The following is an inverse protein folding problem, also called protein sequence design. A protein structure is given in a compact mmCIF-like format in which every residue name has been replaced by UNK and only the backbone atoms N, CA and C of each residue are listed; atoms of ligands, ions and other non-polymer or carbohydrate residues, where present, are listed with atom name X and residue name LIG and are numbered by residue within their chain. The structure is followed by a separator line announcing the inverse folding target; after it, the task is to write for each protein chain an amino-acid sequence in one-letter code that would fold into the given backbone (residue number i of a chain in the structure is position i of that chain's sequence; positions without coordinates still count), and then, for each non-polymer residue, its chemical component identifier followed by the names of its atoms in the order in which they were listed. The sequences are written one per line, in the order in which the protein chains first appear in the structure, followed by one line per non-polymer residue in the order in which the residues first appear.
data_IF_279038311258
#
_entry.id   IF_279038311258
#
_cell.length_a   1.000
_cell.length_b   1.000
_cell.length_c   1.000
_cell.angle_alpha   90.00
_cell.angle_beta   90.00
_cell.angle_gamma   90.00
#
_symmetry.space_group_name_H-M   'P 1'
#
loop_
_entity.id
_entity.type
_entity.pdbx_description
1 polymer ?
#
# COMPACT_ATOMS: atom_id res chain seq x y z
N UNK A 1 -25.06 -25.98 -8.88
CA UNK A 1 -24.91 -25.27 -8.42
C UNK A 1 -26.29 -24.32 -7.85
N UNK A 2 -26.70 -23.66 -6.67
CA UNK A 2 -27.99 -22.86 -6.03
C UNK A 2 -27.55 -21.63 -7.14
N UNK A 3 -28.87 -21.42 -7.82
CA UNK A 3 -29.08 -20.47 -8.99
C UNK A 3 -29.14 -19.29 -7.85
N UNK A 4 -29.62 -19.09 -6.72
CA UNK A 4 -30.38 -18.14 -5.80
C UNK A 4 -28.77 -17.72 -5.29
N UNK A 5 -27.94 -18.28 -5.08
CA UNK A 5 -26.69 -17.00 -4.30
C UNK A 5 -25.91 -16.79 -5.58
N UNK A 6 -26.03 -17.07 -6.87
CA UNK A 6 -25.47 -16.51 -8.25
C UNK A 6 -26.45 -15.21 -8.36
N UNK A 7 -27.69 -15.11 -8.19
CA UNK A 7 -28.34 -14.17 -8.63
C UNK A 7 -28.23 -12.96 -7.50
N UNK A 8 -28.22 -13.53 -6.60
CA UNK A 8 -27.93 -12.23 -5.12
C UNK A 8 -26.89 -11.74 -5.21
N UNK A 9 -25.71 -12.52 -5.57
CA UNK A 9 -24.61 -12.13 -6.10
C UNK A 9 -24.19 -10.88 -7.39
N UNK A 10 -25.15 -11.13 -8.41
CA UNK A 10 -25.27 -10.60 -9.32
C UNK A 10 -26.14 -8.96 -9.35
N UNK A 11 -27.03 -9.53 -8.26
CA UNK A 11 -27.67 -8.05 -7.86
C UNK A 11 -27.22 -7.23 -7.42
N UNK A 12 -26.54 -8.15 -6.54
CA UNK A 12 -25.41 -7.02 -5.59
C UNK A 12 -24.56 -5.69 -5.97
N UNK A 13 -24.08 -6.30 -7.23
CA UNK A 13 -23.30 -5.41 -8.05
C UNK A 13 -24.22 -4.57 -9.08
N UNK A 14 -25.50 -4.95 -9.44
CA UNK A 14 -26.16 -4.25 -10.41
C UNK A 14 -26.96 -3.30 -9.69
N UNK A 15 -26.70 -2.86 -8.32
CA UNK A 15 -27.59 -2.16 -7.27
C UNK A 15 -26.69 -1.21 -7.69
N UNK A 16 -25.37 -1.32 -7.62
CA UNK A 16 -24.39 0.02 -8.09
C UNK A 16 -24.05 0.84 -9.03
N UNK A 17 -23.98 1.98 -9.23
CA UNK A 17 -23.62 2.91 -10.20
C UNK A 17 -22.04 2.00 -10.90
N UNK A 18 -22.46 1.23 -11.80
CA UNK A 18 -21.39 0.59 -13.06
C UNK A 18 -19.99 1.53 -13.49
N UNK A 19 -20.55 2.25 -14.00
CA UNK A 19 -19.94 3.72 -14.77
C UNK A 19 -18.63 4.14 -13.24
N UNK A 20 -18.90 4.00 -12.00
CA UNK A 20 -17.94 4.26 -11.18
C UNK A 20 -17.02 2.95 -10.24
N UNK A 21 -17.64 1.84 -11.08
CA UNK A 21 -17.18 0.28 -10.41
C UNK A 21 -16.14 -0.18 -11.35
N UNK A 22 -15.11 -1.21 -10.63
CA UNK A 22 -14.44 -1.69 -10.93
C UNK A 22 -13.83 -3.04 -10.10
N UNK A 23 -14.01 -4.27 -11.40
CA UNK A 23 -13.37 -4.96 -10.49
C UNK A 23 -11.88 -5.27 -10.14
N UNK A 24 -11.29 -5.78 -8.92
CA UNK A 24 -9.88 -5.82 -8.58
C UNK A 24 -9.46 -6.99 -8.55
N UNK A 25 -9.17 -7.54 -9.85
CA UNK A 25 -8.76 -8.93 -10.60
C UNK A 25 -7.45 -9.30 -10.15
N UNK A 26 -7.00 -10.78 -8.92
CA UNK A 26 -5.72 -10.58 -8.38
C UNK A 26 -5.32 -11.90 -9.36
N UNK A 27 -5.59 -12.54 -9.98
CA UNK A 27 -5.70 -13.36 -10.46
C UNK A 27 -5.91 -15.34 -9.84
N UNK A 28 -6.70 -14.71 -9.04
CA UNK A 28 -6.98 -15.69 -8.03
C UNK A 28 -8.38 -16.46 -8.02
N UNK A 29 -8.88 -17.68 -8.04
CA UNK A 29 -10.21 -18.41 -8.21
C UNK A 29 -11.47 -17.35 -7.65
N UNK A 30 -11.05 -16.72 -6.00
CA UNK A 30 -12.37 -15.88 -6.06
C UNK A 30 -12.69 -14.71 -6.59
N UNK A 31 -11.56 -14.21 -6.91
CA UNK A 31 -11.83 -12.81 -8.44
C UNK A 31 -11.92 -13.25 -9.32
N UNK A 32 -11.75 -14.82 -9.75
CA UNK A 32 -12.52 -14.78 -11.14
C UNK A 32 -13.93 -14.99 -10.84
N UNK A 33 -14.51 -15.86 -10.17
CA UNK A 33 -15.61 -15.68 -10.01
C UNK A 33 -16.04 -14.58 -9.38
N UNK A 34 -16.01 -13.60 -9.55
CA UNK A 34 -16.29 -12.36 -9.26
C UNK A 34 -16.27 -11.83 -10.02
N UNK A 35 -15.03 -11.64 -11.29
CA UNK A 35 -14.80 -10.98 -12.37
C UNK A 35 -16.29 -11.63 -13.54
N UNK A 36 -16.45 -12.77 -13.60
CA UNK A 36 -17.73 -13.27 -14.03
C UNK A 36 -18.99 -13.09 -13.75
N UNK A 37 -19.62 -13.25 -12.76
CA UNK A 37 -20.60 -12.55 -11.90
C UNK A 37 -20.39 -10.52 -12.10
N UNK A 38 -19.47 -9.83 -11.61
CA UNK A 38 -19.73 -8.52 -12.28
C UNK A 38 -19.68 -8.55 -14.05
N UNK A 39 -19.49 -9.18 -15.24
CA UNK A 39 -19.68 -9.26 -16.35
C UNK A 39 -21.07 -9.57 -16.30
N UNK A 40 -21.92 -10.40 -15.66
CA UNK A 40 -23.14 -10.77 -15.99
C UNK A 40 -23.64 -9.92 -15.06
N UNK A 41 -23.59 -9.28 -14.60
CA UNK A 41 -24.09 -8.06 -13.97
C UNK A 41 -24.04 -6.66 -15.02
N UNK A 42 -23.13 -6.86 -15.58
CA UNK A 42 -22.84 -5.30 -16.92
C UNK A 42 -22.29 -4.89 -16.66
N UNK A 43 -20.84 -5.21 -15.69
CA UNK A 43 -19.80 -4.37 -15.59
C UNK A 43 -18.33 -5.21 -16.26
N UNK A 44 -18.15 -4.48 -17.47
CA UNK A 44 -17.01 -5.68 -18.58
C UNK A 44 -15.75 -4.49 -17.91
N UNK A 45 -15.01 -3.74 -16.63
CA UNK A 45 -14.18 -3.47 -16.32
C UNK A 45 -13.48 -4.33 -15.11
N UNK A 46 -12.30 -4.52 -15.42
CA UNK A 46 -11.39 -5.13 -14.68
C UNK A 46 -9.92 -4.75 -14.24
N UNK A 47 -9.30 -4.56 -13.02
CA UNK A 47 -8.14 -4.20 -13.08
C UNK A 47 -7.28 -5.27 -12.10
N UNK A 48 -6.01 -5.52 -13.26
CA UNK A 48 -5.02 -6.26 -12.36
C UNK A 48 -3.55 -5.38 -11.84
N UNK A 49 -3.43 -5.24 -10.25
CA UNK A 49 -2.02 -4.77 -9.84
C UNK A 49 -0.80 -5.63 -10.45
N UNK A 50 -0.27 -5.53 -10.96
CA UNK A 50 0.96 -5.96 -11.39
C UNK A 50 2.60 -5.43 -11.18
N UNK A 51 2.52 -6.56 -9.78
CA UNK A 51 3.65 -5.74 -8.64
C UNK A 51 4.66 -6.65 -9.16
N UNK A 52 5.07 -7.75 -10.05
CA UNK A 52 6.01 -8.08 -10.44
C UNK A 52 6.11 -9.07 -9.13
N UNK A 53 5.62 -9.29 -7.73
CA UNK A 53 5.59 -9.62 -6.81
C UNK A 53 4.59 -11.24 -6.81
N UNK A 54 3.64 -11.02 -7.66
CA UNK A 54 3.23 -12.47 -8.39
C UNK A 54 3.80 -13.43 -8.36
N UNK A 55 3.96 -14.73 -8.81
CA UNK A 55 4.38 -15.58 -9.62
C UNK A 55 4.03 -15.46 -11.19
N UNK A 56 5.19 -15.87 -11.84
CA UNK A 56 5.18 -15.42 -13.39
C UNK A 56 4.29 -16.42 -14.05
N UNK A 57 3.96 -17.27 -13.90
CA UNK A 57 3.00 -18.04 -13.79
C UNK A 57 1.60 -17.77 -14.10
N UNK A 58 1.12 -17.02 -12.87
CA UNK A 58 -0.05 -16.16 -12.79
C UNK A 58 0.09 -15.33 -13.56
N UNK A 59 0.55 -14.52 -13.66
CA UNK A 59 1.10 -13.21 -14.40
C UNK A 59 0.68 -13.30 -15.85
N UNK A 60 1.26 -14.71 -16.44
CA UNK A 60 1.16 -15.46 -17.82
C UNK A 60 -0.45 -15.61 -18.19
N UNK A 61 -1.30 -16.13 -16.79
CA UNK A 61 -2.47 -16.58 -16.96
C UNK A 61 -3.10 -15.19 -17.04
N UNK A 62 -2.87 -14.32 -16.28
CA UNK A 62 -3.74 -12.87 -16.10
C UNK A 62 -3.30 -12.18 -17.33
N UNK A 63 -2.52 -12.27 -18.34
CA UNK A 63 -2.07 -12.02 -19.70
C UNK A 63 -3.56 -12.35 -20.75
N UNK A 64 -3.35 -13.97 -20.73
CA UNK A 64 -4.21 -14.79 -21.12
C UNK A 64 -5.50 -14.48 -20.79
N UNK A 65 -5.66 -14.52 -20.49
CA UNK A 65 -7.20 -14.24 -19.74
C UNK A 65 -7.93 -13.22 -19.99
N UNK A 66 -6.86 -12.05 -19.79
CA UNK A 66 -6.92 -10.18 -20.17
C UNK A 66 -7.46 -9.78 -21.15
N UNK A 67 -7.56 -11.31 -22.70
CA UNK A 67 -8.19 -11.08 -23.84
C UNK A 67 -9.48 -11.60 -23.98
N UNK A 68 -10.10 -12.19 -22.77
CA UNK A 68 -11.81 -12.70 -22.72
C UNK A 68 -12.07 -11.58 -21.79
N UNK A 69 -11.82 -10.83 -20.62
CA UNK A 69 -11.99 -10.01 -19.66
C UNK A 69 -11.15 -8.62 -20.33
N UNK A 70 -11.88 -7.71 -20.51
CA UNK A 70 -11.17 -6.54 -20.35
C UNK A 70 -10.33 -6.16 -19.06
N UNK A 71 -9.15 -6.44 -18.91
CA UNK A 71 -8.31 -6.01 -17.61
C UNK A 71 -7.56 -4.92 -17.98
N UNK A 72 -7.46 -3.98 -17.31
CA UNK A 72 -6.32 -3.18 -17.15
C UNK A 72 -5.70 -3.37 -16.25
N UNK A 73 -3.88 -3.36 -16.82
CA UNK A 73 -2.67 -3.59 -15.80
C UNK A 73 -2.23 -2.20 -15.19
N UNK A 74 -2.43 -2.44 -13.75
CA UNK A 74 -1.81 -1.42 -13.13
C UNK A 74 0.15 -1.75 -13.04
N UNK A 75 1.35 -0.78 -13.54
CA UNK A 75 2.57 -1.11 -13.32
C UNK A 75 2.86 -0.11 -12.05
N UNK A 76 3.33 -0.51 -10.76
CA UNK A 76 3.46 -0.02 -9.74
C UNK A 76 5.18 0.44 -10.33
N UNK A 77 5.40 1.63 -9.72
CA UNK A 77 6.54 2.28 -10.14
C UNK A 77 7.98 2.01 -9.22
N UNK A 78 7.21 1.60 -8.15
CA UNK A 78 8.32 1.20 -7.29
C UNK A 78 9.02 0.23 -7.68
N UNK A 79 10.41 0.16 -7.15
CA UNK A 79 11.34 -1.53 -7.19
C UNK A 79 11.12 -1.63 -5.79
N UNK A 80 10.86 -2.93 -5.42
CA UNK A 80 10.55 -3.70 -4.39
C UNK A 80 11.89 -4.25 -3.70
N UNK A 81 12.43 -4.59 -4.77
CA UNK A 81 14.39 -5.04 -4.29
C UNK A 81 15.29 -3.65 -3.63
N UNK A 82 14.85 -2.67 -4.51
CA UNK A 82 15.49 -0.88 -3.72
C UNK A 82 14.87 -0.45 -2.65
N UNK A 83 13.42 -0.95 -2.02
CA UNK A 83 12.73 -0.71 -1.39
C UNK A 83 13.05 -1.68 0.25
N UNK A 84 13.24 -2.52 -0.17
CA UNK A 84 13.78 -3.72 0.90
C UNK A 84 15.42 -3.29 1.42
N UNK A 85 16.11 -2.76 0.25
CA UNK A 85 17.40 -2.19 0.80
C UNK A 85 17.67 -0.71 1.27
N UNK A 86 16.45 -0.38 1.10
CA UNK A 86 16.19 1.21 2.11
C UNK A 86 15.48 1.44 3.05
N UNK A 87 14.70 0.75 3.27
CA UNK A 87 13.83 -0.22 4.80
C UNK A 87 14.42 -1.08 5.49
N UNK A 88 13.74 -2.55 4.84
CA UNK A 88 13.55 -3.11 5.52
C UNK A 88 13.09 -4.38 4.36
N UNK A 89 13.23 -5.97 4.80
CA UNK A 89 13.01 -6.75 4.10
C UNK A 89 11.31 -6.95 4.65
N UNK A 90 10.30 -7.32 4.04
CA UNK A 90 8.95 -7.41 4.60
C UNK A 90 8.55 -8.76 5.68
N UNK A 91 7.88 -8.01 6.76
CA UNK A 91 7.98 -9.24 7.67
C UNK A 91 6.17 -9.25 7.88
N UNK A 92 6.00 -10.34 8.50
CA UNK A 92 4.52 -10.66 8.80
C UNK A 92 4.27 -9.39 10.10
N UNK A 93 5.00 -8.73 10.04
CA UNK A 93 4.65 -7.48 11.07
C UNK A 93 4.75 -5.91 10.12
N UNK A 94 5.63 -6.46 9.58
CA UNK A 94 5.90 -4.86 8.46
C UNK A 94 5.84 -5.07 7.10
N UNK A 95 4.23 -4.91 6.91
CA UNK A 95 3.65 -4.79 5.71
C UNK A 95 3.70 -3.78 4.88
N UNK A 96 4.62 -3.55 4.53
CA UNK A 96 5.12 -1.92 3.92
C UNK A 96 5.01 -2.55 2.07
N UNK A 97 5.16 -3.43 2.19
CA UNK A 97 5.21 -3.39 0.53
C UNK A 97 3.23 -3.33 0.23
N UNK A 98 2.64 -4.24 1.21
CA UNK A 98 0.81 -3.85 0.79
C UNK A 98 0.39 -2.55 0.80
N UNK A 99 0.90 -1.44 1.43
CA UNK A 99 0.38 -0.17 1.32
C UNK A 99 0.80 0.31 0.47
N UNK A 100 2.28 0.33 -0.18
CA UNK A 100 3.41 1.23 -1.46
C UNK A 100 2.61 0.74 -2.34
N UNK A 101 2.73 -0.40 -2.54
CA UNK A 101 2.60 -0.98 -3.66
C UNK A 101 1.40 -1.59 -4.30
N UNK A 102 0.92 -1.97 -3.49
CA UNK A 102 -0.71 -2.62 -3.49
C UNK A 102 -2.06 -1.22 -3.46
N UNK A 103 -1.86 -1.27 -1.96
CA UNK A 103 -2.96 0.50 -1.69
C UNK A 103 -2.96 1.17 -2.39
N UNK A 104 -1.55 1.82 -2.48
CA UNK A 104 -1.27 3.34 -3.14
C UNK A 104 -2.06 3.33 -4.40
N UNK A 105 -1.36 2.06 -5.32
CA UNK A 105 -1.25 2.36 -6.85
C UNK A 105 -2.99 1.98 -7.00
N UNK A 106 -4.00 0.81 -6.42
CA UNK A 106 -5.25 0.28 -6.61
C UNK A 106 -5.91 2.21 -6.54
N UNK A 107 -5.58 2.92 -5.34
CA UNK A 107 -6.42 4.32 -5.35
C UNK A 107 -5.87 5.39 -6.36
N UNK A 108 -4.25 5.44 -6.51
CA UNK A 108 -4.35 6.37 -7.36
C UNK A 108 -5.32 6.04 -9.04
N UNK A 109 -4.86 4.99 -8.97
CA UNK A 109 -5.88 4.43 -10.12
C UNK A 109 -7.36 4.99 -9.78
N UNK A 110 -8.16 4.40 -8.79
CA UNK A 110 -9.33 4.80 -8.72
C UNK A 110 -9.84 6.18 -8.76
N UNK A 111 -9.10 7.41 -8.12
CA UNK A 111 -8.92 8.29 -8.11
C UNK A 111 -8.68 8.97 -9.56
N UNK A 112 -8.21 8.98 -10.57
CA UNK A 112 -7.74 9.15 -11.59
C UNK A 112 -8.96 8.73 -12.51
N UNK A 113 -9.44 7.95 -12.68
CA UNK A 113 -10.49 7.18 -13.20
C UNK A 113 -12.17 7.40 -12.34
N UNK A 114 -12.32 8.11 -11.43
CA UNK A 114 -13.38 8.19 -10.71
C UNK A 114 -14.07 7.05 -10.36
N UNK A 115 -13.47 6.33 -10.14
CA UNK A 115 -13.82 5.19 -9.61
C UNK A 115 -15.13 5.04 -8.22
N UNK A 116 -15.49 5.06 -7.56
CA UNK A 116 -15.81 4.59 -6.19
C UNK A 116 -16.16 3.35 -5.70
N UNK A 117 -16.47 2.52 -6.57
CA UNK A 117 -16.63 0.94 -5.74
C UNK A 117 -15.29 0.09 -6.61
N UNK A 118 -15.02 -0.39 -5.54
CA UNK A 118 -13.92 -1.86 -5.92
C UNK A 118 -14.63 -3.06 -5.03
N UNK A 119 -14.70 -3.69 -6.77
CA UNK A 119 -15.52 -5.28 -6.55
C UNK A 119 -14.43 -6.13 -6.24
N UNK A 120 -14.49 -6.94 -5.03
CA UNK A 120 -13.41 -8.14 -4.85
C UNK A 120 -14.19 -9.77 -4.58
N UNK A 121 -13.19 -10.14 -4.40
CA UNK A 121 -13.58 -12.01 -4.19
C UNK A 121 -13.33 -11.86 -2.76
N UNK A 122 -13.84 -11.32 -1.94
CA UNK A 122 -13.27 -11.67 -0.39
C UNK A 122 -14.07 -11.92 0.38
N UNK A 123 -14.25 -12.96 1.21
CA UNK A 123 -14.97 -14.34 1.67
C UNK A 123 -14.94 -14.29 2.78
N UNK A 124 -16.04 -14.32 3.68
CA UNK A 124 -15.96 -14.32 5.06
C UNK A 124 -15.19 -15.14 5.87
N UNK A 125 -15.33 -16.92 5.43
CA UNK A 125 -15.06 -17.88 5.59
C UNK A 125 -13.37 -17.82 5.49
N UNK A 126 -12.65 -16.85 4.75
CA UNK A 126 -11.09 -17.16 4.60
C UNK A 126 -10.27 -17.06 5.74
N UNK A 127 -11.57 -16.17 6.93
CA UNK A 127 -10.76 -16.05 8.30
C UNK A 127 -11.54 -15.30 9.46
N UNK A 128 -11.41 -14.94 10.75
CA UNK A 128 -11.87 -14.79 11.38
C UNK A 128 -12.18 -13.07 11.56
N UNK A 129 -11.07 -12.39 10.63
CA UNK A 129 -11.29 -11.52 10.25
C UNK A 129 -12.21 -10.78 9.29
N UNK A 130 -12.33 -11.21 8.07
CA UNK A 130 -12.74 -11.11 7.49
C UNK A 130 -14.40 -11.88 7.43
N UNK A 131 -14.66 -12.34 8.27
CA UNK A 131 -15.81 -13.35 8.95
C UNK A 131 -16.88 -11.86 9.43
N UNK A 132 -16.50 -10.49 9.94
CA UNK A 132 -16.78 -9.40 10.06
C UNK A 132 -17.24 -8.04 8.77
N UNK A 133 -16.73 -8.83 7.74
CA UNK A 133 -16.63 -7.81 6.24
C UNK A 133 -18.59 -8.01 5.78
N UNK A 134 -19.01 -7.00 5.40
CA UNK A 134 -19.86 -6.53 4.85
C UNK A 134 -20.27 -6.98 3.46
N UNK A 135 -21.11 -7.20 3.06
CA UNK A 135 -21.37 -6.47 1.21
C UNK A 135 -20.55 -5.54 0.63
N UNK A 136 -20.57 -4.54 1.37
CA UNK A 136 -19.93 -2.95 1.49
C UNK A 136 -19.46 -2.40 2.74
N UNK A 137 -18.06 -2.51 2.29
CA UNK A 137 -17.42 -2.11 3.46
C UNK A 137 -16.57 -0.84 3.31
N UNK A 138 -16.55 0.90 4.11
CA UNK A 138 -15.60 1.80 3.80
C UNK A 138 -14.41 1.03 3.44
N UNK A 139 -13.41 1.58 2.28
CA UNK A 139 -12.21 1.62 2.54
C UNK A 139 -11.35 2.09 3.92
N UNK A 140 -10.50 1.96 4.93
CA UNK A 140 -10.35 2.47 5.75
C UNK A 140 -9.40 3.70 5.57
N UNK A 141 -8.59 3.31 4.40
CA UNK A 141 -7.35 4.65 3.67
C UNK A 141 -8.48 5.94 3.18
N UNK A 142 -9.66 5.68 2.57
CA UNK A 142 -9.60 6.83 2.35
C UNK A 142 -10.68 7.70 3.08
N UNK A 143 -10.45 7.89 4.55
CA UNK A 143 -10.41 8.79 5.22
C UNK A 143 -9.71 9.83 5.49
N UNK A 144 -8.69 9.63 5.32
CA UNK A 144 -7.27 10.63 4.95
C UNK A 144 -7.55 11.08 3.67
N UNK A 145 -8.28 11.25 2.79
CA UNK A 145 -8.60 12.00 1.93
C UNK A 145 -10.01 11.94 1.14
N UNK A 146 -10.62 13.80 1.85
CA UNK A 146 -11.63 13.63 2.26
C UNK A 146 -12.64 13.86 0.98
N UNK A 147 -11.62 14.46 0.04
CA UNK A 147 -12.52 14.86 -1.66
C UNK A 147 -13.10 13.05 -2.07
N UNK A 148 -12.51 12.04 -1.38
CA UNK A 148 -12.59 11.19 -2.26
C UNK A 148 -13.23 9.93 -1.35
N UNK A 149 -14.58 9.27 -1.98
CA UNK A 149 -14.80 7.69 -0.74
C UNK A 149 -14.93 6.87 -2.04
N UNK A 150 -14.26 5.41 -0.92
CA UNK A 150 -14.05 4.41 -2.02
C UNK A 150 -14.48 3.06 -1.48
N UNK A 151 -15.54 2.44 -1.04
CA UNK A 151 -16.07 1.12 -0.91
C UNK A 151 -15.69 -0.06 -1.58
N UNK A 152 -15.37 -0.74 -0.70
CA UNK A 152 -15.08 -2.26 -0.89
C UNK A 152 -16.19 -3.18 -1.14
N UNK A 153 -16.31 -3.81 -2.25
CA UNK A 153 -17.75 -4.14 -3.02
C UNK A 153 -17.71 -5.78 -2.62
N UNK A 154 -17.89 -6.56 -1.88
CA UNK A 154 -18.23 -8.01 -1.78
C UNK A 154 -19.19 -9.02 -1.98
N UNK A 155 -19.67 -9.19 -3.73
CA UNK A 155 -20.75 -9.92 -3.97
C UNK A 155 -20.40 -11.26 -3.36
N UNK A 156 -19.77 -11.51 -2.97
CA UNK A 156 -19.97 -13.51 -2.73
C UNK A 156 -19.16 -13.50 -1.05
N UNK A 157 -19.42 -12.54 -0.44
CA UNK A 157 -19.10 -12.32 0.99
C UNK A 157 -19.27 -13.51 1.32
N UNK A 158 -20.65 -13.77 1.44
CA UNK A 158 -21.15 -15.47 2.06
C UNK A 158 -21.17 -17.24 1.70
N UNK A 159 -20.37 -16.63 0.27
CA UNK A 159 -20.00 -18.09 -0.32
C UNK A 159 -18.96 -19.08 0.08
N UNK A 160 -18.97 -19.93 0.53
CA UNK A 160 -18.01 -20.76 0.65
C UNK A 160 -16.88 -21.16 -0.19
N UNK A 161 -15.62 -21.62 -0.16
CA UNK A 161 -14.82 -22.36 -1.43
C UNK A 161 -15.47 -23.65 -2.10
N UNK A 162 -16.25 -24.29 -1.53
CA UNK A 162 -16.98 -25.67 -2.75
C UNK A 162 -17.77 -24.80 -3.80
N UNK A 163 -18.34 -23.36 -3.44
CA UNK A 163 -19.47 -22.49 -4.10
C UNK A 163 -18.49 -22.17 -4.83
N UNK A 164 -17.38 -21.48 -5.09
CA UNK A 164 -16.68 -20.56 -5.81
C UNK A 164 -15.72 -22.16 -6.84
N UNK A 165 -15.23 -23.29 -6.20
CA UNK A 165 -14.82 -24.00 -7.43
C UNK A 165 -16.55 -24.97 -8.16
N UNK A 166 -17.10 -25.22 -7.22
CA UNK A 166 -18.51 -24.99 -8.11
C UNK A 166 -19.01 -24.92 -9.48
N UNK A 167 -18.79 -23.25 -9.16
CA UNK A 167 -18.86 -22.38 -9.94
C UNK A 167 -18.05 -22.00 -11.30
N UNK A 168 -16.57 -22.63 -10.85
CA UNK A 168 -15.71 -22.75 -12.22
C UNK A 168 -16.05 -23.72 -12.68
N UNK A 169 -16.28 -24.82 -12.03
CA UNK A 169 -16.34 -26.20 -13.02
C UNK A 169 -17.54 -26.17 -13.64
N UNK A 170 -19.02 -25.22 -13.20
CA UNK A 170 -20.14 -25.38 -13.84
C UNK A 170 -19.98 -24.25 -14.71
N UNK A 171 -19.18 -23.40 -15.03
CA UNK A 171 -19.46 -22.39 -15.82
C UNK A 171 -18.02 -22.60 -16.87
N UNK A 172 -17.19 -23.28 -16.74
CA UNK A 172 -15.99 -23.87 -17.27
C UNK A 172 -15.29 -22.51 -17.24
N UNK A 173 -14.67 -22.05 -16.18
CA UNK A 173 -13.82 -21.02 -16.38
C UNK A 173 -12.03 -21.05 -15.86
N UNK A 174 -11.51 -21.29 -17.22
CA UNK A 174 -9.97 -21.16 -16.87
C UNK A 174 -9.97 -20.38 -15.83
N UNK A 175 -9.12 -21.18 -14.64
CA UNK A 175 -8.43 -20.74 -13.38
C UNK A 175 -7.00 -20.92 -13.46
N UNK A 176 -6.13 -19.83 -12.41
CA UNK A 176 -5.24 -19.91 -12.33
C UNK A 176 -4.21 -21.35 -12.22
N UNK A 177 -3.49 -21.66 -13.22
CA UNK A 177 -2.56 -22.65 -12.97
C UNK A 177 -2.05 -23.15 -11.60
N UNK A 178 -1.44 -22.15 -10.83
CA UNK A 178 -1.22 -22.56 -9.75
C UNK A 178 -1.65 -23.22 -8.55
N UNK A 179 -3.05 -23.73 -8.92
CA UNK A 179 -3.65 -24.57 -7.87
C UNK A 179 -3.54 -25.92 -8.44
N UNK A 180 -3.13 -26.12 -9.36
CA UNK A 180 -2.90 -27.96 -9.77
C UNK A 180 -1.35 -27.82 -9.00
N UNK A 181 -0.96 -26.72 -8.31
CA UNK A 181 0.38 -26.92 -7.53
C UNK A 181 0.46 -27.35 -6.19
N UNK A 182 -1.27 -27.13 -6.03
CA UNK A 182 -1.60 -27.56 -4.69
C UNK A 182 -1.45 -25.84 -3.84
N UNK A 183 -1.13 -24.45 -4.43
CA UNK A 183 -1.69 -23.84 -3.61
C UNK A 183 -3.03 -23.63 -3.20
N UNK A 184 -3.79 -22.92 -2.08
CA UNK A 184 -4.95 -22.66 -1.51
C UNK A 184 -4.96 -21.28 -1.90
N UNK A 185 -4.01 -20.52 -2.55
CA UNK A 185 -4.31 -19.10 -2.57
C UNK A 185 -3.38 -18.44 -3.21
N UNK A 186 -3.67 -18.05 -4.44
CA UNK A 186 -2.86 -16.92 -5.04
C UNK A 186 -2.03 -15.71 -4.68
N UNK A 187 -0.96 -15.70 -4.52
CA UNK A 187 -0.31 -14.56 -4.14
C UNK A 187 0.94 -13.89 -4.70
N UNK A 188 2.07 -13.30 -3.91
CA UNK A 188 3.34 -13.20 -3.44
C UNK A 188 4.30 -14.18 -3.63
N UNK A 189 4.89 -14.48 -4.59
CA UNK A 189 6.23 -15.31 -4.15
C UNK A 189 7.38 -15.36 -3.04
N UNK A 190 7.62 -13.85 -2.94
CA UNK A 190 8.17 -13.37 -1.70
C UNK A 190 7.61 -13.33 -0.32
N UNK A 191 6.35 -13.68 -0.12
CA UNK A 191 5.83 -13.30 1.05
C UNK A 191 5.94 -14.26 2.19
N UNK A 192 5.97 -13.04 3.61
CA UNK A 192 6.50 -14.03 4.67
C UNK A 192 5.11 -14.94 5.26
N UNK A 193 3.99 -14.64 4.29
CA UNK A 193 2.85 -15.21 5.39
C UNK A 193 3.10 -16.72 4.39
N UNK A 194 3.78 -16.78 3.05
CA UNK A 194 3.57 -18.10 2.56
C UNK A 194 4.06 -19.34 3.45
N UNK A 195 3.67 -20.38 3.29
CA UNK A 195 3.92 -21.91 3.97
C UNK A 195 5.12 -22.16 3.54
N UNK A 196 5.03 -23.67 3.61
CA UNK A 196 7.08 -24.34 3.03
C UNK A 196 6.81 -24.68 1.94
N UNK A 197 5.64 -24.79 1.92
CA UNK A 197 5.65 -25.70 -0.12
C UNK A 197 5.38 -24.32 -0.88
N UNK A 198 4.90 -23.15 -0.44
CA UNK A 198 4.63 -22.06 -1.42
C UNK A 198 5.93 -21.80 -1.88
N UNK A 199 6.79 -21.56 -0.25
CA UNK A 199 8.73 -20.76 -0.66
C UNK A 199 9.45 -22.16 -1.23
N UNK A 200 8.66 -23.38 -1.40
CA UNK A 200 9.55 -24.15 -2.42
C UNK A 200 9.05 -23.99 -3.54
N UNK A 201 8.16 -23.86 -3.96
CA UNK A 201 7.53 -23.55 -5.27
C UNK A 201 7.93 -22.32 -5.62
N UNK A 202 7.94 -21.04 -4.89
CA UNK A 202 8.82 -19.79 -5.77
C UNK A 202 10.31 -20.35 -5.66
N UNK A 203 11.27 -21.00 -4.98
CA UNK A 203 12.21 -21.45 -5.51
C UNK A 203 12.62 -21.98 -6.46
N UNK A 204 11.56 -23.18 -6.88
CA UNK A 204 11.58 -23.76 -8.00
C UNK A 204 11.15 -22.66 -9.67
N UNK A 205 10.24 -21.97 -9.15
CA UNK A 205 9.51 -21.18 -10.46
C UNK A 205 9.61 -19.71 -10.39
N UNK A 206 10.54 -19.00 -9.06
CA UNK A 206 11.13 -17.63 -9.23
C UNK A 206 12.66 -17.68 -8.55
N UNK A 207 13.62 -18.87 -9.40
CA UNK A 207 14.97 -18.85 -8.64
C UNK A 207 15.55 -17.67 -8.59
N UNK A 208 16.04 -16.99 -9.79
CA UNK A 208 16.58 -15.22 -9.66
C UNK A 208 15.88 -15.01 -8.76
N UNK A 209 14.62 -14.25 -8.95
CA UNK A 209 14.03 -13.42 -7.91
C UNK A 209 14.03 -13.84 -6.36
N UNK A 210 14.29 -15.07 -6.22
CA UNK A 210 14.53 -15.99 -4.81
C UNK A 210 15.90 -15.56 -4.71
N UNK A 211 16.82 -15.74 -5.49
CA UNK A 211 18.27 -15.58 -4.98
C UNK A 211 18.71 -14.00 -4.90
N UNK A 212 18.27 -13.46 -5.70
CA UNK A 212 18.47 -11.89 -5.32
C UNK A 212 17.67 -11.55 -4.04
N UNK A 213 16.74 -11.68 -3.72
CA UNK A 213 15.37 -11.32 -2.13
C UNK A 213 16.10 -12.19 -0.99
N UNK A 214 17.20 -13.38 -1.36
CA UNK A 214 17.85 -13.97 0.06
C UNK A 214 19.19 -13.13 -0.01
N UNK A 215 19.70 -12.71 -0.67
CA UNK A 215 20.96 -11.74 -0.60
C UNK A 215 20.64 -10.55 0.00
N UNK A 216 19.52 -10.23 -0.22
CA UNK A 216 18.74 -8.38 0.44
C UNK A 216 18.84 -9.17 1.95
N UNK A 217 17.71 -10.33 2.02
CA UNK A 217 17.74 -10.73 3.49
C UNK A 217 19.02 -10.77 4.19
N UNK A 218 20.28 -11.85 3.99
CA UNK A 218 21.65 -11.52 4.46
C UNK A 218 22.15 -10.44 4.51
N UNK A 219 22.14 -9.36 3.30
CA UNK A 219 22.97 -8.33 3.63
C UNK A 219 22.41 -7.39 4.84
N UNK A 220 21.05 -7.66 4.92
CA UNK A 220 20.32 -6.62 5.93
C UNK A 220 20.29 -6.90 7.16
N UNK A 221 20.54 -8.47 7.15
CA UNK A 221 20.75 -9.16 8.50
C UNK A 221 22.45 -8.75 9.03
N UNK A 222 23.22 -8.19 8.30
CA UNK A 222 24.78 -7.73 8.50
C UNK A 222 24.82 -6.14 10.18
N UNK A 223 23.52 -5.42 9.28
CA UNK A 223 23.16 -4.29 10.15
C UNK A 223 22.58 -4.55 11.14
N UNK A 224 22.21 -5.95 11.76
CA UNK A 224 21.65 -6.44 12.98
C UNK A 224 22.99 -6.96 13.84
N UNK A 225 22.36 -6.69 15.17
CA UNK A 225 23.51 -7.56 16.10
C UNK A 225 23.99 -9.02 16.13
N UNK A 226 25.24 -8.85 16.15
CA UNK A 226 25.53 -10.29 15.24
C UNK A 226 24.98 -11.95 16.09
N UNK A 227 25.04 -11.53 17.66
CA UNK A 227 24.05 -13.17 17.85
C UNK A 227 22.72 -12.98 17.07
N UNK A 228 22.13 -12.22 16.51
CA UNK A 228 21.04 -12.68 15.70
C UNK A 228 21.22 -12.69 14.22
N UNK A 229 22.04 -12.70 13.95
CA UNK A 229 21.90 -12.38 12.52
C UNK A 229 21.58 -13.70 11.69
N UNK A 230 22.19 -14.91 12.29
CA UNK A 230 22.23 -16.69 12.07
C UNK A 230 20.44 -17.06 11.92
N UNK A 231 20.28 -16.34 13.07
CA UNK A 231 18.36 -16.76 13.46
C UNK A 231 17.70 -15.51 12.26
N UNK A 232 18.16 -14.64 11.87
CA UNK A 232 17.32 -13.63 11.32
C UNK A 232 17.46 -14.01 9.81
N UNK A 233 18.53 -15.10 9.36
CA UNK A 233 18.31 -15.12 7.96
C UNK A 233 17.56 -16.60 7.79
N UNK A 234 17.80 -17.40 8.55
CA UNK A 234 17.38 -18.78 8.35
C UNK A 234 15.68 -18.72 8.34
N UNK A 235 14.99 -17.90 9.34
CA UNK A 235 13.54 -17.63 9.38
C UNK A 235 13.28 -16.39 9.97
N UNK A 236 13.94 -15.89 10.76
CA UNK A 236 13.70 -14.74 11.48
C UNK A 236 12.84 -13.49 10.95
N UNK A 237 13.36 -13.48 9.98
CA UNK A 237 13.35 -12.47 9.02
C UNK A 237 11.58 -12.00 8.82
N UNK A 238 10.58 -13.28 8.71
CA UNK A 238 9.45 -13.46 8.46
C UNK A 238 8.47 -12.96 9.73
N UNK A 239 9.26 -13.22 11.03
CA UNK A 239 8.29 -12.23 11.90
C UNK A 239 9.27 -11.45 12.06
N UNK A 240 10.60 -10.57 12.00
CA UNK A 240 10.52 -9.53 12.29
C UNK A 240 9.84 -8.23 12.45
N UNK A 241 10.12 -7.58 13.68
CA UNK A 241 10.12 -6.20 13.99
C UNK A 241 11.12 -4.82 14.33
N UNK A 242 10.95 -4.19 13.70
CA UNK A 242 11.82 -2.89 13.68
C UNK A 242 11.95 -2.66 15.55
N UNK A 243 13.01 -2.37 16.28
CA UNK A 243 13.54 -1.37 16.68
C UNK A 243 13.89 -0.59 16.01
N UNK A 244 14.17 0.80 16.06
CA UNK A 244 14.25 2.22 15.20
C UNK A 244 15.30 2.81 15.59
N UNK A 245 16.69 2.97 15.14
CA UNK A 245 17.71 4.16 16.01
C UNK A 245 17.00 5.51 15.48
N UNK A 246 16.82 6.40 16.41
CA UNK A 246 16.82 8.00 15.78
C UNK A 246 18.22 8.47 16.32
N UNK A 247 18.61 9.44 15.21
CA UNK A 247 19.16 9.83 14.91
C UNK A 247 18.66 11.34 14.75
N UNK A 248 19.05 11.95 15.71
CA UNK A 248 18.93 13.98 16.34
C UNK A 248 19.45 14.80 14.97
N UNK A 249 18.54 15.33 14.25
CA UNK A 249 19.34 16.35 12.80
C UNK A 249 18.70 17.35 12.79
N UNK A 250 17.99 17.98 13.70
CA UNK A 250 17.22 19.30 13.71
C UNK A 250 16.43 19.40 14.97
N UNK A 251 16.98 20.56 15.96
CA UNK A 251 16.28 20.60 16.78
C UNK A 251 14.92 21.49 16.81
N UNK A 252 13.54 21.90 17.32
CA UNK A 252 12.77 22.71 17.03
C UNK A 252 12.24 22.92 18.32
N UNK A 253 12.57 24.68 18.44
CA UNK A 253 12.12 25.40 19.45
C UNK A 253 10.79 26.52 19.05
N UNK A 254 9.91 26.45 19.73
CA UNK A 254 9.30 28.02 19.56
C UNK A 254 8.45 28.45 20.59
N UNK A 255 8.33 29.98 20.07
CA UNK A 255 7.61 31.18 21.19
C UNK A 255 6.50 31.60 20.72
N UNK A 256 4.94 30.78 21.10
CA UNK A 256 4.03 31.20 20.15
C UNK A 256 3.92 30.66 19.24
N UNK A 257 3.25 31.15 18.03
CA UNK A 257 3.34 30.36 16.51
C UNK A 257 4.76 30.86 16.07
N UNK A 258 5.83 31.37 16.49
CA UNK A 258 7.23 31.83 15.29
C UNK A 258 7.91 30.11 16.18
N UNK A 259 8.29 29.86 14.94
CA UNK A 259 9.28 28.56 15.08
C UNK A 259 10.47 28.72 14.90
N UNK A 260 11.63 27.70 15.12
CA UNK A 260 13.03 27.63 14.87
C UNK A 260 13.28 26.17 14.97
N UNK A 261 14.05 26.12 13.44
CA UNK A 261 14.61 25.24 13.25
C UNK A 261 15.74 25.20 12.86
N UNK A 262 16.56 24.16 13.65
CA UNK A 262 18.30 24.70 13.92
C UNK A 262 18.95 23.56 13.78
N UNK A 263 19.78 23.14 13.15
CA UNK A 263 20.48 21.95 12.32
C UNK A 263 21.83 22.38 10.97
N UNK A 264 22.00 21.37 10.65
CA UNK A 264 22.99 20.99 9.22
C UNK A 264 21.98 22.12 8.21
N UNK A 265 22.29 22.46 6.95
CA UNK A 265 21.75 23.21 5.76
C UNK A 265 20.60 22.61 4.92
N UNK A 266 21.67 21.29 4.88
CA UNK A 266 21.08 19.95 4.13
C UNK A 266 20.05 19.49 4.67
N UNK A 267 19.74 19.24 5.64
CA UNK A 267 18.74 19.22 6.79
C UNK A 267 17.61 19.94 6.45
N UNK A 268 17.97 21.68 6.64
CA UNK A 268 17.25 22.97 6.57
C UNK A 268 16.31 22.38 5.21
N UNK A 269 17.29 22.70 4.48
CA UNK A 269 16.81 22.76 2.63
C UNK A 269 16.06 21.06 2.41
N UNK A 270 15.66 19.86 2.77
CA UNK A 270 14.80 18.89 2.83
C UNK A 270 13.58 19.10 3.74
N UNK A 271 13.48 20.25 4.87
CA UNK A 271 12.41 20.12 5.63
C UNK A 271 12.14 21.07 4.80
N UNK A 272 12.23 22.36 4.01
CA UNK A 272 11.79 23.80 3.18
C UNK A 272 11.09 23.26 2.07
N UNK A 273 10.85 22.00 1.49
CA UNK A 273 10.51 21.41 0.42
C UNK A 273 8.66 21.01 0.85
N UNK A 274 8.25 21.43 2.12
CA UNK A 274 6.61 20.87 3.02
C UNK A 274 6.38 22.18 3.32
N UNK A 275 7.06 23.38 3.68
CA UNK A 275 7.28 24.36 4.41
C UNK A 275 5.74 25.42 3.80
N UNK A 276 5.45 25.23 2.36
CA UNK A 276 4.32 25.83 2.30
C UNK A 276 3.08 25.69 2.86
N UNK A 277 2.67 24.33 3.34
CA UNK A 277 1.54 23.68 4.15
C UNK A 277 1.54 24.30 5.31
N UNK A 278 2.25 25.14 6.12
CA UNK A 278 2.83 25.18 7.02
C UNK A 278 2.64 26.68 7.54
N UNK A 279 3.63 26.92 6.56
CA UNK A 279 3.96 28.87 6.94
C UNK A 279 4.16 29.20 5.50
N UNK A 280 3.78 31.05 5.21
CA UNK A 280 4.03 31.29 4.40
C UNK A 280 5.30 32.12 4.37
N UNK A 281 5.67 32.32 5.33
CA UNK A 281 6.71 33.23 6.27
C UNK A 281 7.62 32.39 6.65
N UNK A 282 8.88 31.96 5.70
CA UNK A 282 9.89 31.11 6.11
C UNK A 282 11.25 31.61 5.42
N UNK A 283 12.21 31.47 6.23
CA UNK A 283 13.52 31.82 6.19
C UNK A 283 14.92 31.00 6.43
N UNK A 284 15.93 30.90 5.78
CA UNK A 284 16.82 30.30 6.35
C UNK A 284 18.44 30.94 6.83
N UNK A 285 18.61 31.85 7.80
CA UNK A 285 19.79 31.87 8.19
C UNK A 285 21.20 31.13 8.55
N UNK A 286 21.88 30.90 8.43
CA UNK A 286 23.22 29.54 8.87
C UNK A 286 22.82 28.49 9.02
N UNK A 287 22.86 28.10 10.53
CA UNK A 287 22.09 26.49 10.54
C UNK A 287 20.38 26.85 11.14
N UNK A 288 19.75 27.99 11.27
CA UNK A 288 18.16 28.03 11.66
C UNK A 288 17.40 28.19 10.11
N UNK A 289 16.76 27.66 10.66
CA UNK A 289 15.33 28.01 9.87
C UNK A 289 14.03 28.60 10.36
N UNK A 290 13.30 29.69 10.17
CA UNK A 290 12.46 30.63 11.29
C UNK A 290 11.36 30.18 9.86
N UNK A 291 10.33 30.20 11.11
CA UNK A 291 9.15 30.04 9.68
C UNK A 291 7.61 30.54 11.04
N UNK A 292 6.81 31.30 10.70
CA UNK A 292 5.63 31.62 11.39
C UNK A 292 4.67 30.40 10.64
N UNK A 293 3.73 29.66 12.07
CA UNK A 293 2.50 29.37 11.61
C UNK A 293 1.39 29.79 10.96
N UNK A 294 1.00 29.60 9.78
CA UNK A 294 -0.28 29.92 9.41
C UNK A 294 -1.44 28.94 9.44
N UNK A 295 -1.25 27.31 9.96
CA UNK A 295 -2.35 26.29 10.29
C UNK A 295 -2.11 26.07 11.87
N UNK A 296 -3.53 25.99 12.27
CA UNK A 296 -3.31 25.22 13.58
C UNK A 296 -2.88 24.02 13.65
N UNK A 297 -1.63 23.77 13.91
CA UNK A 297 -0.87 22.53 14.15
C UNK A 297 -0.23 22.05 15.50
N UNK A 298 -0.50 21.03 15.88
CA UNK A 298 0.68 20.69 17.54
C UNK A 298 2.22 20.75 16.35
N UNK A 299 3.55 20.99 17.62
CA UNK A 299 4.61 20.73 17.51
C UNK A 299 4.96 19.47 16.66
N UNK A 300 4.11 18.14 17.43
CA UNK A 300 4.18 16.85 17.61
C UNK A 300 4.06 17.12 16.08
N UNK A 301 2.50 17.45 15.44
CA UNK A 301 2.04 17.14 13.90
C UNK A 301 3.18 17.80 12.76
N UNK A 302 3.75 18.85 13.37
CA UNK A 302 4.98 19.20 12.25
C UNK A 302 5.77 18.75 12.57
N UNK A 303 6.47 18.16 13.28
CA UNK A 303 7.62 17.10 13.01
C UNK A 303 7.22 16.33 12.53
N UNK A 304 6.04 15.42 12.42
CA UNK A 304 5.16 14.05 11.68
C UNK A 304 5.54 14.34 10.08
N UNK A 305 5.11 15.73 10.40
CA UNK A 305 5.10 16.69 8.67
C UNK A 305 6.99 16.69 8.29
N UNK A 306 7.49 17.22 8.57
CA UNK A 306 8.95 17.58 8.30
C UNK A 306 9.88 16.41 8.67
N UNK A 307 9.25 15.55 8.99
CA UNK A 307 10.10 14.34 8.85
C UNK A 307 10.08 13.60 7.92
N UNK A 308 9.10 13.98 7.58
CA UNK A 308 8.58 13.01 5.92
C UNK A 308 9.73 13.13 4.74
N UNK A 309 10.01 14.27 4.76
CA UNK A 309 11.04 14.96 3.70
C UNK A 309 12.45 14.24 4.18
N UNK A 310 12.52 14.40 5.18
CA UNK A 310 13.80 14.07 5.75
C UNK A 310 13.98 12.37 5.97
N UNK A 311 13.01 11.71 5.71
CA UNK A 311 13.10 10.60 5.51
C UNK A 311 12.95 9.52 4.18
N UNK A 312 12.60 10.85 3.52
CA UNK A 312 11.72 10.25 2.23
C UNK A 312 12.31 9.26 1.00
N UNK A 313 11.96 8.00 0.41
CA UNK A 313 12.23 7.18 -0.08
C UNK A 313 11.31 7.19 -1.66
N UNK A 314 10.71 8.51 -1.44
CA UNK A 314 10.07 7.95 -3.07
C UNK A 314 9.25 7.09 -3.66
N UNK A 315 8.46 6.75 -2.33
CA UNK A 315 7.44 5.80 -2.10
C UNK A 315 6.01 6.13 -2.61
N UNK A 316 5.89 7.72 -3.11
CA UNK A 316 4.69 8.11 -4.00
C UNK A 316 3.28 8.08 -2.79
N UNK A 317 3.05 7.38 -1.57
CA UNK A 317 2.06 7.20 -0.71
C UNK A 317 1.06 8.43 -0.38
N UNK A 318 1.93 9.56 0.07
CA UNK A 318 1.57 10.95 -0.04
C UNK A 318 0.91 11.65 -1.02
N UNK A 319 1.11 11.55 -1.63
CA UNK A 319 0.41 12.08 -3.50
C UNK A 319 -0.74 11.84 -3.55
N UNK A 320 -1.10 10.51 -3.32
CA UNK A 320 -2.66 9.88 -3.33
C UNK A 320 -3.60 10.46 -1.97
N UNK A 321 -3.25 11.07 -1.46
CA UNK A 321 -3.73 11.38 0.04
C UNK A 321 -4.06 12.92 -0.28
N UNK A 322 -3.59 13.37 -0.98
CA UNK A 322 -3.46 14.75 -1.18
C UNK A 322 -4.73 15.23 -1.91
N UNK A 323 -5.81 15.68 -1.61
CA UNK A 323 -7.32 15.86 -2.41
C UNK A 323 -7.07 17.20 -3.28
N UNK A 324 -6.32 17.71 -3.42
CA UNK A 324 -5.49 18.48 -4.47
C UNK A 324 -4.90 18.94 -5.60
N UNK A 325 -4.08 17.15 -5.52
CA UNK A 325 -2.87 16.85 -5.96
C UNK A 325 -1.95 17.76 -5.81
N UNK A 326 -1.94 18.47 -4.81
CA UNK A 326 -0.79 19.69 -4.56
C UNK A 326 0.28 18.43 -4.15
N UNK A 327 0.39 17.73 -3.31
CA UNK A 327 2.09 16.34 -3.18
C UNK A 327 2.39 16.10 -4.49
N UNK A 328 3.63 16.47 -5.20
CA UNK A 328 3.98 15.40 -6.27
C UNK A 328 5.78 14.57 -5.38
N UNK A 329 6.11 13.92 -6.09
CA UNK A 329 7.50 13.47 -5.95
C UNK A 329 8.66 14.00 -7.33
N UNK A 330 9.49 14.94 -6.92
CA UNK A 330 10.69 15.28 -7.51
C UNK A 330 11.61 14.17 -7.24
N UNK A 331 12.17 13.28 -7.74
CA UNK A 331 13.05 12.73 -7.79
C UNK A 331 12.60 11.80 -6.87
N UNK A 332 13.71 11.31 -5.80
CA UNK A 332 13.09 11.03 -4.60
C UNK A 332 12.92 11.10 -3.35
N UNK A 333 12.38 12.80 -3.74
CA UNK A 333 11.89 13.61 -2.72
C UNK A 333 10.54 14.48 -2.76
N UNK A 334 9.46 14.35 -1.94
CA UNK A 334 7.99 14.98 -1.78
C UNK A 334 8.50 16.47 -1.57
N UNK A 335 7.76 17.01 -2.74
CA UNK A 335 7.55 18.65 -2.59
C UNK A 335 5.94 19.18 -2.66
N UNK A 336 5.75 20.09 -2.08
CA UNK A 336 4.34 20.91 -2.63
C UNK A 336 4.25 21.90 -3.54
N UNK A 337 2.78 21.77 -4.41
CA UNK A 337 2.84 22.71 -5.03
C UNK A 337 2.02 23.89 -3.91
N UNK A 338 2.65 25.05 -3.94
CA UNK A 338 1.72 26.19 -3.25
C UNK A 338 0.57 26.91 -4.10
N UNK A 339 0.60 26.40 -5.24
CA UNK A 339 -0.94 26.66 -5.81
C UNK A 339 -2.32 26.20 -5.72
N UNK A 340 -1.81 24.85 -5.25
CA UNK A 340 -2.73 23.95 -5.28
C UNK A 340 -3.53 23.75 -4.22
N UNK A 341 -2.10 23.78 -2.98
CA UNK A 341 -2.25 23.56 -1.71
C UNK A 341 -3.29 24.60 -0.57
N UNK A 342 -4.74 24.27 -0.73
CA UNK A 342 -5.54 24.51 0.07
C UNK A 342 -5.87 24.70 1.73
N UNK A 343 -4.44 23.90 2.15
CA UNK A 343 -4.05 23.64 3.64
C UNK A 343 -5.39 22.71 4.10
N UNK A 344 -5.48 21.99 3.42
CA UNK A 344 -6.87 21.21 4.41
C UNK A 344 -5.93 20.15 5.34
N UNK A 345 -4.54 19.72 5.51
CA UNK A 345 -3.83 19.09 6.58
C UNK A 345 -4.38 17.52 6.42
N UNK A 346 -4.77 17.17 5.20
CA UNK A 346 -5.05 15.91 5.19
C UNK A 346 -3.75 14.98 4.81
N UNK A 347 -2.59 15.34 4.65
CA UNK A 347 -1.29 14.95 4.58
C UNK A 347 -1.00 14.96 6.21
N UNK A 348 -1.33 15.59 7.20
CA UNK A 348 -1.08 15.37 8.68
C UNK A 348 -1.92 14.71 9.61
N UNK A 349 -3.21 14.45 9.31
CA UNK A 349 -4.79 14.05 9.89
C UNK A 349 -4.29 12.73 10.67
N UNK A 350 -4.22 12.36 11.59
CA UNK A 350 -4.28 11.03 12.51
C UNK A 350 -5.62 10.38 11.93
N UNK A 351 -5.43 9.48 11.88
CA UNK A 351 -6.78 8.25 11.89
C UNK A 351 -6.76 7.32 13.20
N UNK A 352 -8.03 7.65 14.25
CA UNK A 352 -8.08 6.60 15.52
C UNK A 352 -6.89 6.48 16.09
N UNK A 353 -6.44 7.56 16.41
CA UNK A 353 -5.21 7.71 17.67
C UNK A 353 -3.75 6.83 17.39
N UNK A 354 -3.72 6.47 15.91
CA UNK A 354 -2.86 5.62 15.34
C UNK A 354 -2.12 6.14 14.04
N UNK A 355 -0.81 6.66 13.53
CA UNK A 355 -0.26 7.05 12.30
C UNK A 355 -0.97 5.76 11.55
N UNK A 356 -1.75 5.30 11.18
CA UNK A 356 -2.34 4.50 10.06
C UNK A 356 -1.99 5.26 9.05
N UNK A 357 -1.00 5.09 8.14
CA UNK A 357 -0.78 6.12 7.29
C UNK A 357 0.25 7.04 7.32
N UNK A 358 1.14 7.43 8.55
CA UNK A 358 2.33 8.08 8.54
C UNK A 358 3.08 7.20 7.54
N UNK A 359 4.00 8.49 7.25
CA UNK A 359 5.62 8.33 6.15
C UNK A 359 5.62 6.76 6.56
N UNK A 360 5.84 6.15 5.54
CA UNK A 360 6.27 4.88 5.22
C UNK A 360 7.73 4.44 5.45
N UNK A 361 8.38 5.21 5.13
CA UNK A 361 9.94 5.54 5.19
C UNK A 361 9.83 5.97 7.02
N UNK A 362 9.39 7.19 7.66
CA UNK A 362 9.39 6.89 8.75
C UNK A 362 8.97 5.67 10.02
N UNK A 363 7.95 5.37 9.16
CA UNK A 363 7.71 3.88 10.10
C UNK A 363 8.39 2.58 9.85
N UNK A 364 9.11 2.36 8.94
CA UNK A 364 10.01 1.20 8.70
C UNK A 364 11.08 1.03 8.08
N UNK A 365 11.63 2.21 7.99
CA UNK A 365 13.23 2.29 8.34
C UNK A 365 14.31 2.76 9.60
N UNK A 366 15.21 1.70 9.54
CA UNK A 366 15.98 1.36 10.98
C UNK A 366 16.30 2.96 11.32
N UNK A 367 16.84 3.38 10.76
CA UNK A 367 17.87 4.73 11.14
C UNK A 367 16.49 5.78 10.72
N UNK A 368 16.27 6.32 11.60
CA UNK A 368 15.03 7.56 11.46
C UNK A 368 15.96 8.82 11.53
N UNK A 369 16.25 10.28 10.79
CA UNK A 369 16.60 10.92 11.23
C UNK A 369 15.26 12.10 11.31
N UNK A 370 15.25 12.90 12.63
CA UNK A 370 14.53 12.89 13.86
C UNK A 370 14.49 14.52 14.36
N UNK A 371 14.09 15.23 14.38
CA UNK A 371 13.16 16.50 14.75
C UNK A 371 13.44 16.63 16.70
N UNK A 372 14.32 17.01 16.98
CA UNK A 372 14.17 17.48 18.87
C UNK A 372 13.08 17.86 18.84
N UNK A 373 11.62 17.99 19.85
CA UNK A 373 11.79 19.23 19.92
C UNK A 373 11.70 19.65 21.87
N UNK A 374 12.19 20.99 21.88
CA UNK A 374 12.88 21.29 22.84
C UNK A 374 12.20 22.64 23.34
#
# INVERSE_FOLDING_TARGET
MDNKIVDAAVDRIRSLDLSKSVVLFSGGKDSLVTMDIAKRAGLDKAVYLNSELEFSISRKYVREIGEKYNIAHILPENDFFEFCRRLCPPSKRLKWCCKVIKLGFSMDYCIKNNITHQITGVRAEESKKRSKYKVIDKIPFTTANPKYELFQVNPIVDWTEQDVWNYIIEKNLDYNPLYDYGVNRVGCWCCPFNTRSEWQLARDLETEKVQIFMKIIKDFSRKLPANYRNKYIKNGWRSFATSYNKTEVLKMSNNNKKFILEGKKDYLAKVKKLMPIISDIYKIKGTKLYFNLKVDLMRKQIRLLLEKTLNCIGCGLCTVICPEGALYLEKESIKVDPARCINCLSCCKRINNKLKMGCIARNYKINRLCISLI
#
